data_IF_549109083700
#
_entry.id   IF_549109083700
#
_cell.length_a   1.000
_cell.length_b   1.000
_cell.length_c   1.000
_cell.angle_alpha   90.00
_cell.angle_beta   90.00
_cell.angle_gamma   90.00
#
_symmetry.space_group_name_H-M   'P 1'
#
loop_
_entity.id
_entity.type
_entity.pdbx_description
1 polymer ?
#
# COMPACT_ATOMS: atom_id res chain seq x y z
N UNK A 1 7.24 9.39 -1.70
CA UNK A 1 6.96 8.01 -1.94
C UNK A 1 5.65 8.01 -2.06
N UNK A 2 4.73 7.31 -2.58
CA UNK A 2 3.01 7.13 -2.92
C UNK A 2 2.45 5.58 -1.74
N UNK A 3 1.74 6.03 -1.36
CA UNK A 3 0.92 4.25 -0.96
C UNK A 3 -0.20 4.15 -1.74
N UNK A 4 0.02 2.75 -1.52
CA UNK A 4 -1.40 2.38 -2.91
C UNK A 4 -1.97 0.99 -1.51
N UNK A 5 -2.72 1.00 -0.92
CA UNK A 5 -3.69 0.24 -0.21
C UNK A 5 -4.90 0.39 -0.04
N UNK A 6 -5.85 -0.83 0.21
CA UNK A 6 -6.90 -1.31 0.34
C UNK A 6 -7.46 -1.27 1.86
N UNK A 7 -8.28 -0.56 2.36
CA UNK A 7 -8.75 -0.91 3.93
C UNK A 7 -10.23 -0.86 4.21
N UNK A 8 -10.67 -1.31 5.09
CA UNK A 8 -12.39 -1.33 5.47
C UNK A 8 -12.52 0.34 5.93
N UNK A 9 -13.95 0.34 6.47
CA UNK A 9 -13.90 1.82 7.24
C UNK A 9 -13.64 1.85 8.49
N UNK A 10 -12.96 1.19 8.88
CA UNK A 10 -11.88 1.08 10.60
C UNK A 10 -9.97 1.38 10.53
N UNK A 11 -10.38 1.15 8.98
CA UNK A 11 -8.68 0.83 8.47
C UNK A 11 -7.98 -0.12 8.42
N UNK A 12 -8.73 -1.39 8.53
CA UNK A 12 -8.34 -2.73 8.22
C UNK A 12 -8.03 -3.35 6.99
N UNK A 13 -6.31 -3.41 7.09
CA UNK A 13 -6.30 -4.13 5.60
C UNK A 13 -5.84 -5.65 5.76
N UNK A 14 -5.77 -6.22 6.87
CA UNK A 14 -5.39 -7.89 6.98
C UNK A 14 -6.30 -8.65 8.06
N UNK A 15 -6.52 -10.23 7.51
CA UNK A 15 -6.65 -10.87 8.56
C UNK A 15 -5.86 -12.30 8.62
N UNK A 16 -5.31 -12.51 9.57
CA UNK A 16 -4.30 -14.19 9.45
C UNK A 16 -3.19 -14.10 7.90
N UNK A 17 -2.60 -12.89 7.46
CA UNK A 17 -1.81 -12.36 6.42
C UNK A 17 -2.40 -12.35 4.98
N UNK A 18 -3.85 -12.39 4.97
CA UNK A 18 -4.31 -12.73 3.94
C UNK A 18 -5.33 -11.36 4.13
N UNK A 19 -5.66 -10.64 2.39
CA UNK A 19 -7.00 -9.47 2.32
C UNK A 19 -7.96 -10.27 2.60
N UNK A 20 -8.94 -9.11 4.12
CA UNK A 20 -10.40 -9.41 4.79
C UNK A 20 -11.32 -10.08 3.26
N UNK A 21 -11.21 -9.65 2.14
CA UNK A 21 -12.05 -9.70 1.47
C UNK A 21 -11.70 -10.71 0.25
N UNK A 22 -12.26 -11.22 -0.87
CA UNK A 22 -12.06 -11.91 -2.00
C UNK A 22 -11.82 -10.94 -2.92
N UNK A 23 -12.31 -10.22 -3.23
CA UNK A 23 -12.95 -9.43 -4.16
C UNK A 23 -13.47 -7.78 -4.16
N UNK A 24 -12.57 -6.82 -4.74
CA UNK A 24 -13.07 -5.44 -5.08
C UNK A 24 -13.15 -4.89 -6.40
N UNK A 25 -14.43 -4.99 -6.77
CA UNK A 25 -14.91 -4.72 -8.53
C UNK A 25 -13.63 -3.41 -8.72
N UNK A 26 -12.45 -3.87 -9.49
CA UNK A 26 -11.83 -2.81 -10.24
C UNK A 26 -10.68 -2.38 -9.62
N UNK A 27 -10.32 -2.82 -8.31
CA UNK A 27 -9.65 -2.77 -7.46
C UNK A 27 -7.99 -3.21 -7.92
N UNK A 28 -7.77 -3.87 -8.42
CA UNK A 28 -6.91 -5.00 -8.72
C UNK A 28 -6.44 -4.24 -10.33
N UNK A 29 -7.20 -4.31 -11.41
CA UNK A 29 -6.69 -3.33 -12.58
C UNK A 29 -6.40 -1.78 -12.20
N UNK A 30 -6.80 -0.93 -11.52
CA UNK A 30 -6.65 0.01 -11.00
C UNK A 30 -4.90 -0.21 -10.24
N UNK A 31 -4.82 -1.12 -9.10
CA UNK A 31 -3.58 -1.09 -8.88
C UNK A 31 -2.46 -1.52 -10.04
N UNK A 32 -3.41 -2.33 -10.85
CA UNK A 32 -1.95 -2.52 -11.88
C UNK A 32 -1.58 -1.49 -12.81
N UNK A 33 -2.69 -0.38 -13.07
CA UNK A 33 -2.67 0.62 -13.96
C UNK A 33 -1.50 1.69 -13.11
N UNK A 34 -1.71 1.89 -11.72
CA UNK A 34 -1.19 2.87 -11.25
C UNK A 34 0.32 2.53 -11.36
N UNK A 35 0.49 0.98 -10.72
CA UNK A 35 2.19 0.79 -10.58
C UNK A 35 2.95 -0.21 -11.59
N UNK A 36 2.33 0.02 -13.11
CA UNK A 36 3.32 -0.53 -14.34
C UNK A 36 4.46 0.21 -14.31
N UNK A 37 5.56 -0.45 -14.93
CA UNK A 37 6.85 1.07 -14.87
C UNK A 37 7.00 1.58 -13.91
N UNK A 38 6.49 1.22 -12.91
CA UNK A 38 7.06 1.94 -11.00
C UNK A 38 7.83 0.85 -10.27
N UNK A 39 8.63 1.36 -9.47
CA UNK A 39 9.10 0.92 -8.30
C UNK A 39 7.81 0.80 -7.40
N UNK A 40 8.05 -0.82 -6.98
CA UNK A 40 6.93 -1.00 -5.44
C UNK A 40 7.90 -1.98 -4.47
N UNK A 41 7.42 -1.29 -3.08
CA UNK A 41 7.84 -1.37 -2.51
C UNK A 41 6.85 -2.07 -1.33
N UNK A 42 7.40 -3.19 -0.62
CA UNK A 42 6.59 -4.12 0.20
C UNK A 42 7.32 -4.78 1.35
N UNK A 43 6.58 -4.96 2.55
CA UNK A 43 7.53 -5.50 3.34
C UNK A 43 7.73 -7.45 3.01
N UNK A 44 8.08 -7.92 3.75
CA UNK A 44 8.03 -9.55 3.62
C UNK A 44 6.78 -10.15 3.68
N UNK A 45 6.12 -9.97 4.73
CA UNK A 45 4.70 -10.83 4.70
C UNK A 45 3.66 -10.76 3.60
N UNK A 46 3.93 -9.24 3.20
CA UNK A 46 3.21 -8.47 1.63
C UNK A 46 3.53 -9.69 0.46
N UNK A 47 5.15 -9.29 0.41
CA UNK A 47 5.76 -10.36 -0.41
C UNK A 47 5.72 -12.22 -0.52
N UNK A 48 5.39 -12.31 0.46
CA UNK A 48 5.28 -13.67 0.60
C UNK A 48 3.73 -14.35 0.38
N UNK A 49 2.73 -13.39 0.71
CA UNK A 49 1.22 -13.20 0.02
C UNK A 49 1.10 -13.26 -1.31
N UNK A 50 1.65 -12.50 -2.43
CA UNK A 50 1.69 -12.52 -3.34
C UNK A 50 1.24 -13.76 -3.91
N UNK A 51 -0.08 -14.02 -5.16
CA UNK A 51 -0.22 -15.13 -5.65
C UNK A 51 0.83 -15.50 -6.73
N UNK A 52 1.29 -14.17 -7.44
CA UNK A 52 2.70 -14.32 -8.97
C UNK A 52 3.57 -13.52 -8.45
N UNK A 53 4.68 -13.89 -7.88
CA UNK A 53 5.93 -13.20 -7.65
C UNK A 53 6.91 -13.41 -8.57
N UNK A 54 7.83 -12.15 -8.66
CA UNK A 54 7.70 -10.91 -8.58
C UNK A 54 6.01 -10.00 -9.40
N UNK A 55 6.35 -9.24 -9.44
CA UNK A 55 4.93 -8.13 -9.65
C UNK A 55 5.57 -7.83 -11.17
N UNK A 56 4.95 -8.74 -12.30
CA UNK A 56 5.25 -8.59 -13.67
C UNK A 56 5.28 -6.63 -14.37
N UNK A 57 6.28 -6.46 -14.92
CA UNK A 57 6.44 -4.68 -15.41
C UNK A 57 6.83 -4.17 -14.24
N UNK A 58 7.62 -4.30 -13.33
CA UNK A 58 7.80 -3.72 -12.26
C UNK A 58 9.01 -4.30 -11.67
N UNK A 59 9.42 -3.12 -10.72
CA UNK A 59 10.62 -3.16 -10.24
C UNK A 59 10.30 -3.43 -8.83
N UNK A 60 10.35 -4.83 -7.98
CA UNK A 60 10.31 -4.83 -6.62
C UNK A 60 11.10 -5.08 -5.79
N UNK A 61 10.68 -4.61 -4.61
CA UNK A 61 11.89 -4.04 -3.51
C UNK A 61 11.06 -4.63 -2.42
N UNK A 62 11.98 -5.64 -1.55
CA UNK A 62 11.12 -6.16 -0.15
C UNK A 62 12.12 -5.45 0.60
N UNK A 63 11.60 -5.07 1.76
CA UNK A 63 12.12 -4.36 2.95
C UNK A 63 12.10 -5.38 4.22
N UNK A 64 12.86 -6.08 4.50
CA UNK A 64 13.78 -7.39 5.09
C UNK A 64 14.70 -6.99 6.14
N UNK A 65 14.59 -7.78 7.13
CA UNK A 65 15.62 -7.75 7.87
C UNK A 65 16.96 -8.88 7.41
N UNK A 66 16.20 -9.96 6.96
CA UNK A 66 17.27 -11.10 5.98
C UNK A 66 16.46 -10.91 4.85
N UNK A 67 17.52 -11.21 3.88
CA UNK A 67 17.82 -11.49 2.79
C UNK A 67 16.68 -12.35 2.18
N UNK A 68 15.99 -12.08 0.95
CA UNK A 68 14.95 -12.51 0.38
C UNK A 68 15.40 -12.93 -1.55
N UNK A 69 15.54 -14.53 -1.44
CA UNK A 69 16.05 -14.85 -2.73
C UNK A 69 15.53 -14.82 -3.69
N UNK A 70 16.43 -13.86 -4.52
CA UNK A 70 15.77 -14.18 -6.19
C UNK A 70 15.28 -12.74 -6.43
N UNK A 71 15.43 -11.65 -5.10
CA UNK A 71 15.12 -10.70 -5.26
C UNK A 71 15.61 -9.67 -4.81
N UNK A 72 15.48 -7.95 -4.81
CA UNK A 72 16.23 -6.88 -4.12
C UNK A 72 15.32 -6.68 -2.87
N UNK A 73 16.60 -6.61 -1.51
CA UNK A 73 15.94 -6.78 -0.30
C UNK A 73 16.79 -5.35 -0.23
N UNK A 74 16.06 -4.25 1.11
CA UNK A 74 16.50 -3.43 1.42
C UNK A 74 16.09 -3.93 3.27
N UNK A 75 17.26 -3.74 4.31
CA UNK A 75 17.17 -3.70 5.49
C UNK A 75 15.80 -2.51 5.99
N UNK A 76 15.94 -1.34 5.22
CA UNK A 76 15.44 -0.49 5.64
C UNK A 76 14.70 0.50 4.57
N UNK A 77 13.84 1.41 4.28
CA UNK A 77 13.58 2.61 3.43
C UNK A 77 14.75 3.10 3.60
N UNK A 78 14.82 4.17 2.49
CA UNK A 78 15.73 5.20 2.09
C UNK A 78 15.11 6.26 2.90
N UNK A 79 16.02 7.26 3.43
CA UNK A 79 15.74 8.71 3.73
C UNK A 79 15.38 9.05 2.82
N UNK A 80 14.90 10.07 2.93
CA UNK A 80 13.99 11.13 1.65
C UNK A 80 15.10 12.06 1.23
N UNK A 81 16.11 12.18 1.61
CA UNK A 81 17.06 12.77 1.20
C UNK A 81 18.39 11.86 -0.10
N UNK A 82 18.23 11.09 0.16
CA UNK A 82 19.36 10.00 -0.27
C UNK A 82 18.60 9.43 -1.94
N UNK A 83 17.55 9.86 -1.87
CA UNK A 83 16.67 8.63 -3.08
C UNK A 83 15.09 9.40 -3.77
N UNK A 84 15.40 9.65 -5.27
CA UNK A 84 13.99 10.17 -5.57
C UNK A 84 12.81 8.89 -5.60
N UNK A 85 11.72 9.12 -4.78
CA UNK A 85 10.91 8.67 -4.28
C UNK A 85 9.64 8.86 -5.00
N UNK A 86 10.09 9.75 -6.13
CA UNK A 86 8.46 9.53 -6.85
C UNK A 86 7.75 9.03 -7.81
N UNK A 87 8.55 8.31 -8.43
CA UNK A 87 8.11 6.91 -8.55
C UNK A 87 7.98 5.28 -7.94
N UNK A 88 7.89 5.41 -6.57
CA UNK A 88 8.19 4.53 -5.62
C UNK A 88 6.86 4.55 -4.70
N UNK A 89 6.09 3.65 -4.69
CA UNK A 89 5.06 3.19 -4.61
C UNK A 89 4.87 1.55 -3.42
N UNK A 90 4.68 2.31 -2.00
CA UNK A 90 4.05 1.42 -1.20
C UNK A 90 3.36 0.78 -0.85
N UNK A 91 3.36 -0.83 -0.98
CA UNK A 91 1.64 -1.80 -1.36
C UNK A 91 1.49 -2.63 0.31
N UNK A 92 2.59 -2.07 0.78
CA UNK A 92 2.26 -2.67 2.45
C UNK A 92 3.41 -3.12 3.03
N UNK A 93 3.08 -3.92 4.11
CA UNK A 93 2.06 -4.38 4.73
C UNK A 93 1.88 -3.45 6.20
N UNK A 94 1.03 -3.29 6.91
CA UNK A 94 0.74 -2.18 8.01
C UNK A 94 1.90 -1.85 8.71
N UNK A 95 2.72 -3.09 9.14
CA UNK A 95 4.23 -2.40 9.85
C UNK A 95 4.84 -1.30 9.07
N UNK A 96 5.08 -1.76 8.23
CA UNK A 96 6.03 -1.05 7.24
C UNK A 96 5.40 0.37 6.79
N UNK A 97 4.23 0.25 6.29
CA UNK A 97 3.30 1.85 6.11
C UNK A 97 3.28 2.48 7.69
N UNK A 98 3.24 2.15 8.46
CA UNK A 98 2.69 2.95 9.47
C UNK A 98 3.89 3.43 10.10
N UNK A 99 5.20 2.65 10.01
CA UNK A 99 6.84 3.25 10.21
C UNK A 99 7.42 4.14 9.34
N UNK A 100 6.23 4.18 7.98
CA UNK A 100 7.13 5.36 6.98
C UNK A 100 6.22 6.18 6.58
N UNK A 101 5.14 6.94 7.18
CA UNK A 101 4.53 7.86 6.63
C UNK A 101 4.95 8.92 6.72
N UNK A 102 6.23 9.26 7.00
CA UNK A 102 7.10 10.68 7.23
C UNK A 102 7.80 10.53 5.70
N UNK A 103 7.72 9.31 5.23
CA UNK A 103 8.48 9.57 3.54
C UNK A 103 6.80 9.49 2.39
N UNK A 104 5.65 9.11 3.16
CA UNK A 104 4.60 9.46 2.05
C UNK A 104 3.94 10.41 1.66
N UNK A 105 4.18 11.12 0.24
CA UNK A 105 3.57 12.40 0.24
C UNK A 105 2.01 12.00 -0.90
N UNK A 106 1.65 11.33 -1.14
CA UNK A 106 0.32 10.61 -2.14
C UNK A 106 -0.06 9.09 -1.43
N UNK A 107 -1.39 9.01 -1.12
CA UNK A 107 -2.29 7.83 -0.84
C UNK A 107 -3.18 7.76 -1.82
N UNK A 108 -2.96 6.76 -2.11
CA UNK A 108 -3.99 5.95 -3.25
C UNK A 108 -5.04 4.93 -2.31
N UNK A 109 -6.17 5.40 -1.78
CA UNK A 109 -6.77 4.62 -0.98
C UNK A 109 -8.01 3.97 -1.62
N UNK A 110 -8.08 2.82 -1.50
CA UNK A 110 -9.49 1.75 -1.66
C UNK A 110 -10.31 1.75 -0.30
N UNK A 111 -11.30 1.88 0.14
CA UNK A 111 -12.35 2.07 1.00
C UNK A 111 -13.26 1.51 0.85
N UNK A 112 -13.76 0.20 1.29
CA UNK A 112 -14.52 -0.75 1.32
C UNK A 112 -15.98 -0.13 2.14
N UNK A 113 -17.17 -0.40 1.64
CA UNK A 113 -17.98 -0.04 2.30
C UNK A 113 -18.57 -0.54 3.60
N UNK A 114 -18.48 -2.00 3.02
CA UNK A 114 -18.52 -3.22 4.65
C UNK A 114 -17.42 -3.18 5.29
N UNK A 115 -17.67 -3.52 6.57
CA UNK A 115 -16.55 -3.60 7.32
C UNK A 115 -16.43 -5.61 7.67
N UNK A 116 -15.02 -5.42 7.89
CA UNK A 116 -14.87 -7.02 7.93
C UNK A 116 -14.27 -7.41 9.28
N UNK A 117 -13.59 -7.96 9.69
CA UNK A 117 -12.99 -9.10 10.53
C UNK A 117 -11.38 -8.86 10.36
N UNK A 118 -10.87 -8.18 10.89
CA UNK A 118 -9.06 -7.30 10.45
C UNK A 118 -8.73 -7.59 12.11
N UNK A 119 -7.32 -7.97 11.73
CA UNK A 119 -6.45 -8.15 13.07
C UNK A 119 -5.07 -6.96 12.51
N UNK A 120 -4.73 -6.42 11.21
CA UNK A 120 -3.86 -5.23 10.45
C UNK A 120 -4.73 -3.76 10.14
N UNK A 121 -4.45 -3.03 10.63
CA UNK A 121 -4.33 -1.70 10.32
C UNK A 121 -3.90 -0.49 10.05
N UNK A 122 -4.44 0.04 9.24
CA UNK A 122 -3.47 1.17 8.76
C UNK A 122 -3.91 2.57 9.93
N UNK A 123 -2.69 3.75 10.34
CA UNK A 123 -3.12 4.97 10.81
C UNK A 123 -4.46 6.02 10.34
N UNK A 124 -5.50 5.52 10.45
CA UNK A 124 -6.23 6.62 9.09
C UNK A 124 -6.51 8.01 10.62
N UNK A 125 -6.37 7.75 11.54
CA UNK A 125 -6.11 9.53 12.06
C UNK A 125 -5.29 10.02 11.86
N UNK A 126 -4.01 9.05 11.79
CA UNK A 126 -2.69 10.62 11.26
C UNK A 126 -2.78 10.07 9.52
N UNK A 127 -3.73 9.99 8.86
CA UNK A 127 -4.24 10.28 7.46
C UNK A 127 -5.14 11.39 7.29
N UNK A 128 -5.73 11.48 8.29
CA UNK A 128 -6.87 12.72 8.58
C UNK A 128 -6.25 13.77 9.30
N UNK A 129 -5.08 13.63 9.92
CA UNK A 129 -4.20 15.21 10.37
C UNK A 129 -3.86 15.53 9.89
N UNK A 130 -2.68 14.48 8.47
CA UNK A 130 -1.45 15.12 7.92
C UNK A 130 -1.99 15.11 6.11
N UNK A 131 -2.93 14.32 5.73
CA UNK A 131 -3.09 14.67 4.61
C UNK A 131 -4.57 15.26 4.42
N UNK A 132 -4.68 15.93 3.08
CA UNK A 132 -5.98 16.40 2.95
C UNK A 132 -6.54 15.59 1.13
N UNK A 133 -7.89 15.05 1.61
CA UNK A 133 -8.58 14.46 0.37
C UNK A 133 -8.91 14.89 -0.82
N UNK A 134 -7.93 14.97 -1.32
CA UNK A 134 -8.12 15.49 -3.15
C UNK A 134 -8.82 15.55 -3.98
N UNK A 135 -8.88 14.39 -4.19
CA UNK A 135 -9.68 13.25 -4.66
C UNK A 135 -11.33 12.10 -4.30
N UNK A 136 -12.16 12.00 -4.54
CA UNK A 136 -12.82 10.66 -4.17
C UNK A 136 -14.09 10.15 -5.10
N UNK A 137 -14.12 8.93 -5.27
CA UNK A 137 -14.69 9.13 -6.30
C UNK A 137 -15.54 7.12 -5.66
N UNK A 138 -17.34 7.14 -6.34
CA UNK A 138 -18.10 6.37 -5.41
C UNK A 138 -17.99 5.01 -6.30
N UNK A 139 -17.85 3.62 -6.15
CA UNK A 139 -17.52 2.60 -6.90
C UNK A 139 -19.32 2.17 -6.34
N UNK A 140 -19.53 0.46 -6.82
CA UNK A 140 -20.37 -0.06 -6.34
C UNK A 140 -20.21 -0.55 -4.14
N UNK A 141 -19.03 -0.99 -4.27
CA UNK A 141 -18.51 -1.48 -3.30
C UNK A 141 -17.45 -0.66 -2.02
N UNK A 142 -16.69 0.48 -2.59
CA UNK A 142 -15.94 1.18 -2.57
C UNK A 142 -16.26 2.25 -3.06
N UNK A 143 -15.47 3.51 -2.00
CA UNK A 143 -14.68 4.44 -2.74
C UNK A 143 -13.23 4.27 -3.09
N UNK A 144 -12.64 5.10 -3.81
CA UNK A 144 -11.49 5.05 -4.42
C UNK A 144 -10.72 6.39 -3.81
N UNK A 145 -10.31 6.50 -3.21
CA UNK A 145 -9.91 8.14 -2.48
C UNK A 145 -8.01 8.23 -2.92
N UNK A 146 -7.68 9.74 -2.98
CA UNK A 146 -6.42 10.53 -3.38
C UNK A 146 -6.27 11.31 -2.62
N UNK A 147 -5.65 11.39 -1.38
CA UNK A 147 -5.19 12.14 -0.70
C UNK A 147 -3.69 12.32 -0.55
N UNK A 148 -3.72 13.51 -0.22
CA UNK A 148 -2.15 14.45 -0.31
C UNK A 148 -1.97 15.16 0.93
N UNK A 149 -0.57 14.88 1.14
CA UNK A 149 -0.08 15.80 2.19
C UNK A 149 -0.12 16.93 2.16
N UNK A 150 -0.94 18.13 3.68
CA UNK A 150 -1.28 19.28 3.74
C UNK A 150 0.40 19.87 3.46
#
# INVERSE_FOLDING_TARGET
MKLIVACDPNGGIGYNNKLPWTNIQGDLPRFKELTTGKVVVMGRNTWESLPKKPLPNRINVVVSSTDVPGITTLNSLPEEDNMDLRDVYLIGGAKLINSSWHLIDEVHLTRTFSEYTCDTFIDLLKLQREFMCWFKENHIDHTYEIWKRK
#
